data_IF_206394769902
#
_entry.id   IF_206394769902
#
_cell.length_a   1.000
_cell.length_b   1.000
_cell.length_c   1.000
_cell.angle_alpha   90.00
_cell.angle_beta   90.00
_cell.angle_gamma   90.00
#
_symmetry.space_group_name_H-M   'P 1'
#
loop_
_entity.id
_entity.type
_entity.pdbx_description
1 polymer ?
#
# COMPACT_ATOMS: atom_id res chain seq x y z
N UNK A 1 -16.95 -4.84 -11.16
CA UNK A 1 -16.57 -3.32 -11.11
C UNK A 1 -15.76 -2.70 -11.87
N UNK A 2 -15.53 -2.11 -12.62
CA UNK A 2 -15.11 -1.52 -13.92
C UNK A 2 -13.09 -1.95 -13.58
N UNK A 3 -12.31 -2.44 -14.38
CA UNK A 3 -11.42 -2.80 -14.44
C UNK A 3 -10.10 -1.57 -14.25
N UNK A 4 -10.33 -0.44 -15.02
CA UNK A 4 -9.85 0.67 -14.78
C UNK A 4 -10.03 1.44 -13.16
N UNK A 5 -11.40 1.13 -12.24
CA UNK A 5 -11.50 1.82 -11.55
C UNK A 5 -10.50 0.64 -9.79
N UNK A 6 -10.75 -0.89 -10.31
CA UNK A 6 -9.92 -1.57 -9.64
C UNK A 6 -8.32 -1.64 -9.31
N UNK A 7 -8.01 -0.77 -10.90
CA UNK A 7 -6.72 -0.35 -10.70
C UNK A 7 -6.50 0.69 -10.23
N UNK A 8 -7.55 2.01 -10.09
CA UNK A 8 -7.48 3.31 -9.47
C UNK A 8 -7.18 2.80 -7.67
N UNK A 9 -8.30 1.91 -7.36
CA UNK A 9 -7.90 2.00 -5.84
C UNK A 9 -6.98 0.63 -5.42
N UNK A 10 -6.21 0.19 -6.12
CA UNK A 10 -4.62 -0.38 -6.31
C UNK A 10 -4.11 0.56 -5.78
N UNK A 11 -3.99 1.62 -6.90
CA UNK A 11 -2.59 2.81 -6.69
C UNK A 11 -2.38 3.43 -5.41
N UNK A 12 -4.27 3.64 -5.32
CA UNK A 12 -4.14 4.20 -3.69
C UNK A 12 -3.33 3.91 -3.11
N UNK A 13 -3.91 2.88 -2.83
CA UNK A 13 -3.25 1.44 -1.70
C UNK A 13 -1.91 1.47 -1.19
N UNK A 14 -1.35 1.38 -2.69
CA UNK A 14 0.18 1.64 -2.84
C UNK A 14 1.12 2.74 -2.63
N UNK A 15 0.49 3.68 -2.89
CA UNK A 15 0.49 5.01 -2.42
C UNK A 15 0.44 5.23 -1.24
N UNK A 16 -0.62 5.10 -0.71
CA UNK A 16 -0.75 4.65 0.93
C UNK A 16 0.19 4.42 1.89
N UNK A 17 0.23 3.08 1.17
CA UNK A 17 1.20 2.89 2.21
C UNK A 17 2.88 2.92 2.16
N UNK A 18 3.17 3.63 0.96
CA UNK A 18 4.86 4.19 1.00
C UNK A 18 4.47 5.35 1.49
N UNK A 19 3.52 6.29 1.49
CA UNK A 19 3.12 7.54 2.54
C UNK A 19 3.74 6.80 4.18
N UNK A 20 2.79 6.04 4.85
CA UNK A 20 3.02 5.28 6.02
C UNK A 20 4.68 5.32 6.10
N UNK A 21 5.40 4.38 5.13
CA UNK A 21 6.51 4.49 5.13
C UNK A 21 7.16 5.31 5.38
N UNK A 22 7.12 6.29 4.49
CA UNK A 22 7.95 7.70 4.33
C UNK A 22 7.24 8.61 6.03
N UNK A 23 6.31 8.56 6.23
CA UNK A 23 6.12 9.30 7.64
C UNK A 23 6.61 8.51 8.77
N UNK A 24 6.70 7.47 8.82
CA UNK A 24 6.97 6.30 9.73
C UNK A 24 8.64 6.65 10.02
N UNK A 25 9.55 7.20 8.99
CA UNK A 25 11.03 7.04 8.89
C UNK A 25 11.33 8.06 10.11
N UNK A 26 10.97 9.26 10.10
CA UNK A 26 11.24 9.94 11.44
C UNK A 26 10.95 9.64 12.61
N UNK A 27 10.23 8.19 13.02
CA UNK A 27 9.52 7.87 14.24
C UNK A 27 10.74 7.57 15.62
N UNK A 28 10.65 7.31 16.54
CA UNK A 28 11.49 6.36 17.17
C UNK A 28 11.61 4.97 17.30
N UNK A 29 10.52 4.42 15.67
CA UNK A 29 10.73 3.02 15.53
C UNK A 29 10.40 2.79 14.12
N UNK A 30 11.14 3.08 13.00
CA UNK A 30 11.25 2.97 12.01
C UNK A 30 10.68 1.87 11.34
N UNK A 31 11.20 0.84 11.84
CA UNK A 31 11.01 -0.93 11.49
C UNK A 31 9.42 -1.35 12.04
N UNK A 32 9.14 -0.45 12.67
CA UNK A 32 7.55 -1.07 13.20
C UNK A 32 6.62 -0.22 12.08
N UNK A 33 6.78 0.84 11.62
CA UNK A 33 6.36 1.44 10.06
C UNK A 33 6.76 0.78 8.85
N UNK A 34 7.51 0.37 8.93
CA UNK A 34 8.08 -0.31 7.39
C UNK A 34 7.15 -1.42 7.65
N UNK A 35 6.87 -2.37 8.73
CA UNK A 35 6.06 -3.49 8.92
C UNK A 35 4.11 -3.05 8.32
N UNK A 36 3.99 -1.99 8.74
CA UNK A 36 2.60 -1.57 8.96
C UNK A 36 2.44 -0.91 7.47
N UNK A 37 3.43 -0.13 6.39
CA UNK A 37 2.95 0.20 5.64
C UNK A 37 3.18 -1.27 4.73
N UNK A 38 3.95 -2.16 4.76
CA UNK A 38 3.87 -3.33 3.90
C UNK A 38 2.64 -4.03 3.94
N UNK A 39 1.65 -4.13 4.77
CA UNK A 39 0.03 -4.42 4.67
C UNK A 39 -0.27 -4.07 3.58
N UNK A 40 -0.45 -2.38 3.64
CA UNK A 40 -1.38 -1.61 2.25
C UNK A 40 -0.49 -1.55 0.84
N UNK A 41 0.42 -2.08 1.10
CA UNK A 41 1.34 -1.90 -0.20
C UNK A 41 0.90 -3.61 -0.95
N UNK A 42 1.03 -4.54 -0.10
CA UNK A 42 0.42 -5.87 -0.70
C UNK A 42 -0.66 -6.03 -1.15
N UNK A 43 -1.76 -5.67 -0.10
CA UNK A 43 -2.85 -5.31 -0.52
C UNK A 43 -3.11 -4.75 -1.79
N UNK A 44 -2.67 -4.06 -2.12
CA UNK A 44 -2.36 -2.93 -3.27
C UNK A 44 -2.60 -3.67 -4.32
N UNK A 45 -1.26 -4.52 -4.23
CA UNK A 45 -0.39 -5.05 -5.21
C UNK A 45 -1.14 -6.26 -5.90
N UNK A 46 -1.91 -7.28 -4.48
CA UNK A 46 -2.48 -8.54 -4.59
C UNK A 46 -3.68 -8.33 -5.53
N UNK A 47 -4.51 -6.80 -4.88
CA UNK A 47 -5.78 -6.46 -6.01
C UNK A 47 -6.01 -6.21 -7.10
N UNK A 48 -4.56 -5.57 -7.29
CA UNK A 48 -3.78 -4.89 -9.09
C UNK A 48 -3.28 -6.29 -9.89
N UNK A 49 -3.34 -7.17 -9.19
CA UNK A 49 -2.76 -8.76 -9.89
C UNK A 49 -3.09 -9.96 -9.49
N UNK A 50 -4.34 -10.28 -8.76
CA UNK A 50 -5.10 -10.98 -8.03
C UNK A 50 -5.80 -11.50 -9.15
N UNK A 51 -6.49 -12.59 -9.04
CA UNK A 51 -7.10 -13.80 -9.63
C UNK A 51 -8.48 -12.98 -10.51
N UNK A 52 -8.75 -12.85 -11.72
CA UNK A 52 -10.02 -11.75 -12.22
C UNK A 52 -11.57 -12.56 -12.06
#
# INVERSE_FOLDING_TARGET
MDKAVAYAISVLLVGFGAWILIAGLSSGSPVLWTVVALVPITIGLVSAFGPA
#
